data_IF_168902207664
#
_entry.id   IF_168902207664
#
_cell.length_a   1.000
_cell.length_b   1.000
_cell.length_c   1.000
_cell.angle_alpha   90.00
_cell.angle_beta   90.00
_cell.angle_gamma   90.00
#
_symmetry.space_group_name_H-M   'P 1'
#
loop_
_entity.id
_entity.type
_entity.pdbx_description
1 polymer ?
#
# COMPACT_ATOMS: atom_id res chain seq x y z
N UNK A 1 -0.43 20.05 17.72
CA UNK A 1 -1.77 19.80 16.63
C UNK A 1 -0.62 19.79 15.29
N UNK A 2 0.59 20.52 15.26
CA UNK A 2 0.82 20.15 13.44
C UNK A 2 1.93 19.04 13.36
N UNK A 3 2.18 18.59 14.40
CA UNK A 3 2.61 16.98 14.31
C UNK A 3 1.66 15.80 13.60
N UNK A 4 0.36 16.03 13.95
CA UNK A 4 -0.52 14.56 14.17
C UNK A 4 -0.70 14.87 12.47
N UNK A 5 -1.05 16.46 11.84
CA UNK A 5 -1.20 16.27 10.63
C UNK A 5 -0.10 15.98 9.61
N UNK A 6 0.83 15.70 10.07
CA UNK A 6 2.40 15.60 9.29
C UNK A 6 1.90 13.76 9.04
N UNK A 7 1.87 13.71 10.53
CA UNK A 7 1.44 12.38 10.76
C UNK A 7 0.34 11.54 10.19
N UNK A 8 -0.78 12.06 9.82
CA UNK A 8 -2.07 11.86 9.03
C UNK A 8 -1.72 12.11 7.58
N UNK A 9 -0.66 12.74 7.41
CA UNK A 9 -0.46 13.19 5.50
C UNK A 9 -0.15 12.13 5.16
N UNK A 10 1.32 11.63 6.19
CA UNK A 10 2.58 10.95 5.49
C UNK A 10 2.52 9.63 6.08
N UNK A 11 2.23 8.97 6.97
CA UNK A 11 1.75 7.82 7.90
C UNK A 11 1.30 7.01 6.81
N UNK A 12 0.99 6.60 5.20
CA UNK A 12 0.67 6.01 4.56
C UNK A 12 1.65 5.71 3.47
N UNK A 13 2.81 6.95 3.76
CA UNK A 13 3.20 6.56 2.24
C UNK A 13 4.44 5.56 1.56
N UNK A 14 4.44 4.49 3.21
CA UNK A 14 5.59 3.52 3.22
C UNK A 14 4.60 2.04 1.96
N UNK A 15 3.78 2.52 1.95
CA UNK A 15 2.53 1.61 1.13
C UNK A 15 2.47 1.54 0.17
N UNK A 16 2.68 2.94 -0.29
CA UNK A 16 1.95 3.37 -1.78
C UNK A 16 1.71 2.72 -2.73
N UNK A 17 3.24 2.33 -3.14
CA UNK A 17 3.68 1.37 -4.14
C UNK A 17 3.38 -0.39 -4.28
N UNK A 18 3.14 -0.53 -2.72
CA UNK A 18 2.51 -2.21 -2.67
C UNK A 18 0.68 -1.93 -2.82
N UNK A 19 -0.04 -1.24 -2.31
CA UNK A 19 -1.30 -0.96 -2.40
C UNK A 19 -1.68 -0.18 -3.70
N UNK A 20 -0.80 0.37 -4.15
CA UNK A 20 -1.04 1.25 -5.49
C UNK A 20 -1.14 0.63 -6.63
N UNK A 21 -0.28 -0.41 -7.03
CA UNK A 21 0.70 -0.99 -8.42
C UNK A 21 0.60 -2.17 -8.25
N UNK A 22 0.54 -2.95 -7.41
CA UNK A 22 0.63 -4.40 -6.85
C UNK A 22 -0.70 -4.80 -7.59
N UNK A 23 -1.89 -4.80 -7.91
CA UNK A 23 -3.27 -5.14 -8.48
C UNK A 23 -3.02 -4.65 -9.99
N UNK A 24 -1.96 -3.89 -10.30
CA UNK A 24 -2.04 -3.34 -11.75
C UNK A 24 -1.12 -3.73 -12.45
N UNK A 25 -0.16 -4.33 -11.49
CA UNK A 25 1.03 -5.17 -11.94
C UNK A 25 0.71 -6.80 -12.32
N UNK A 26 -0.63 -7.31 -11.27
CA UNK A 26 -1.07 -8.86 -11.76
C UNK A 26 -2.05 -8.65 -13.34
N UNK A 27 -2.41 -7.65 -13.01
CA UNK A 27 -3.48 -7.41 -14.38
C UNK A 27 -2.80 -7.48 -15.52
N UNK A 28 -1.34 -6.61 -15.63
CA UNK A 28 -0.48 -6.15 -16.48
C UNK A 28 0.36 -7.62 -16.86
N UNK A 29 0.64 -8.80 -15.68
CA UNK A 29 0.79 -10.27 -16.18
C UNK A 29 -0.33 -11.43 -16.62
N UNK A 30 -1.28 -10.61 -17.10
CA UNK A 30 -2.12 -12.05 -17.59
C UNK A 30 -4.15 -12.17 -16.40
N UNK A 31 -3.16 -11.75 -14.93
CA UNK A 31 -4.50 -12.95 -13.91
C UNK A 31 -5.29 -11.53 -14.23
N UNK A 32 -6.75 -12.47 -14.25
CA UNK A 32 -8.02 -11.99 -14.89
C UNK A 32 -8.65 -11.26 -14.12
N UNK A 33 -9.02 -9.90 -14.01
CA UNK A 33 -9.29 -8.74 -13.84
C UNK A 33 -10.55 -9.20 -12.56
N UNK A 34 -11.47 -10.50 -12.59
CA UNK A 34 -12.65 -11.01 -12.65
C UNK A 34 -12.02 -11.52 -11.27
N UNK A 35 -11.08 -12.76 -11.49
CA UNK A 35 -10.53 -13.37 -10.16
C UNK A 35 -9.82 -12.39 -9.39
N UNK A 36 -8.95 -11.38 -9.46
CA UNK A 36 -8.51 -10.50 -8.64
C UNK A 36 -9.81 -9.36 -7.82
N UNK A 37 -11.09 -9.26 -8.57
CA UNK A 37 -12.17 -8.56 -7.81
C UNK A 37 -12.36 -9.68 -6.62
N UNK A 38 -12.54 -11.09 -7.18
CA UNK A 38 -12.95 -11.91 -6.14
C UNK A 38 -12.56 -11.93 -4.85
N UNK A 39 -11.33 -11.91 -5.07
CA UNK A 39 -10.32 -11.83 -3.81
C UNK A 39 -10.88 -10.78 -2.56
N UNK A 40 -11.27 -9.40 -3.06
CA UNK A 40 -11.83 -8.47 -2.09
C UNK A 40 -13.06 -9.74 -1.44
N UNK A 41 -14.25 -10.17 -2.17
CA UNK A 41 -15.16 -10.88 -1.67
C UNK A 41 -15.23 -11.87 -0.44
N UNK A 42 -13.22 -12.63 0.05
CA UNK A 42 -13.12 -13.04 0.82
C UNK A 42 -12.48 -12.36 1.92
N UNK A 43 -11.68 -11.14 1.78
CA UNK A 43 -11.40 -10.29 2.36
C UNK A 43 -12.54 -9.80 3.06
N UNK A 44 -13.56 -8.90 2.73
CA UNK A 44 -14.68 -8.43 3.49
C UNK A 44 -15.18 -9.13 4.82
N UNK A 45 -15.24 -10.41 5.20
CA UNK A 45 -15.26 -11.01 6.31
C UNK A 45 -14.78 -10.37 7.01
N UNK A 46 -13.30 -10.89 6.83
CA UNK A 46 -12.17 -10.50 7.92
C UNK A 46 -12.42 -8.85 8.18
N UNK A 47 -13.00 -7.79 7.05
CA UNK A 47 -13.07 -6.86 7.75
C UNK A 47 -13.94 -6.51 8.51
N UNK A 48 -14.98 -6.91 8.41
CA UNK A 48 -16.00 -6.89 9.21
C UNK A 48 -15.53 -7.73 10.77
N UNK A 49 -15.04 -8.65 10.91
CA UNK A 49 -14.79 -9.63 12.06
C UNK A 49 -13.28 -8.65 12.76
N UNK A 50 -12.68 -8.01 12.55
CA UNK A 50 -11.13 -7.91 12.71
C UNK A 50 -11.29 -6.63 13.75
N UNK A 51 -12.11 -5.37 13.39
CA UNK A 51 -12.55 -4.39 14.09
C UNK A 51 -13.08 -4.46 15.52
N UNK A 52 -14.39 -6.08 14.87
CA UNK A 52 -14.75 -6.75 16.73
C UNK A 52 -13.12 -7.36 17.19
N UNK A 53 -12.82 -8.01 16.95
CA UNK A 53 -11.66 -8.74 17.91
C UNK A 53 -10.81 -7.91 18.22
N UNK A 54 -10.12 -6.62 18.04
CA UNK A 54 -9.30 -5.82 18.06
C UNK A 54 -10.09 -4.71 19.17
N UNK A 55 -11.10 -4.86 19.04
CA UNK A 55 -11.84 -3.73 19.65
C UNK A 55 -11.21 -3.22 21.55
N UNK A 56 -11.56 -4.51 22.23
CA UNK A 56 -10.71 -4.41 23.14
C UNK A 56 -9.17 -3.69 23.30
N UNK A 57 -8.69 -3.94 22.42
CA UNK A 57 -7.18 -3.27 22.35
C UNK A 57 -6.95 -1.66 22.07
N UNK A 58 -8.21 -1.30 21.21
CA UNK A 58 -7.99 0.01 20.44
C UNK A 58 -8.98 0.91 20.98
N UNK A 59 -9.87 0.40 22.01
CA UNK A 59 -10.47 1.12 22.67
C UNK A 59 -10.09 1.28 24.40
N UNK A 60 -8.60 1.02 24.26
CA UNK A 60 -7.12 0.86 25.85
C UNK A 60 -7.49 2.57 25.27
N UNK A 61 -6.80 3.08 26.69
CA UNK A 61 -6.38 4.50 26.68
C UNK A 61 -5.25 5.14 25.77
N UNK A 62 -4.33 3.85 24.68
CA UNK A 62 -3.43 3.85 24.02
C UNK A 62 -3.57 3.21 22.50
N UNK A 63 -4.36 3.40 21.63
CA UNK A 63 -4.85 2.71 20.39
C UNK A 63 -4.00 2.64 19.49
N UNK A 64 -3.01 3.89 19.20
CA UNK A 64 -1.75 4.29 18.26
C UNK A 64 -0.90 2.88 18.56
N UNK A 65 -0.57 2.18 19.79
CA UNK A 65 0.27 1.20 19.85
C UNK A 65 0.24 0.19 18.64
N UNK A 66 -1.17 -0.17 18.94
CA UNK A 66 -1.74 -1.19 17.54
C UNK A 66 -0.88 -0.35 16.70
N UNK A 67 -1.28 0.56 15.79
CA UNK A 67 -0.74 0.87 14.92
C UNK A 67 0.87 1.23 14.93
N UNK A 68 1.55 1.53 15.75
CA UNK A 68 2.78 1.05 16.01
C UNK A 68 3.57 -0.54 15.63
N UNK A 69 2.94 -1.07 15.94
CA UNK A 69 2.81 -2.65 15.72
C UNK A 69 2.80 -2.89 14.39
N UNK A 70 1.62 -2.67 14.11
CA UNK A 70 0.90 -3.29 12.68
C UNK A 70 1.75 -2.55 11.58
N UNK A 71 2.29 -1.34 12.07
CA UNK A 71 3.38 -0.36 11.00
C UNK A 71 4.46 -1.56 10.29
N UNK A 72 5.71 -1.64 11.26
CA UNK A 72 6.41 -2.71 10.86
C UNK A 72 6.19 -4.09 9.86
N UNK A 73 5.24 -4.66 10.21
CA UNK A 73 4.63 -5.79 9.87
C UNK A 73 4.20 -5.43 8.34
N UNK A 74 3.27 -4.16 8.42
CA UNK A 74 3.00 -4.04 7.23
C UNK A 74 4.27 -3.79 6.02
N UNK A 75 4.59 -3.03 6.77
CA UNK A 75 6.13 -2.79 5.49
C UNK A 75 6.89 -4.42 4.95
N UNK A 76 6.94 -5.24 6.26
CA UNK A 76 7.40 -6.49 5.74
C UNK A 76 6.11 -7.39 4.86
N UNK A 77 5.10 -6.95 4.88
CA UNK A 77 4.19 -7.58 3.99
C UNK A 77 4.37 -7.01 2.64
N UNK A 78 4.64 -5.99 2.32
CA UNK A 78 5.19 -5.18 1.16
C UNK A 78 5.85 -5.44 0.42
N UNK A 79 7.37 -5.84 1.10
CA UNK A 79 8.54 -7.07 0.66
C UNK A 79 7.70 -7.85 -0.09
N UNK A 80 6.65 -9.49 0.81
CA UNK A 80 6.47 -10.36 0.85
C UNK A 80 5.97 -10.22 -0.53
N UNK A 81 4.97 -8.76 -0.66
CA UNK A 81 4.06 -8.72 -2.12
C UNK A 81 5.10 -8.65 -3.10
N UNK A 82 6.39 -7.62 -3.14
CA UNK A 82 6.90 -7.57 -4.19
C UNK A 82 7.47 -9.08 -4.43
N UNK A 83 8.30 -10.02 -3.69
CA UNK A 83 8.36 -11.54 -3.77
C UNK A 83 7.52 -12.06 -4.33
N UNK A 84 6.52 -11.87 -4.11
CA UNK A 84 4.78 -12.66 -4.47
C UNK A 84 5.08 -12.23 -6.22
N UNK A 85 5.03 -11.23 -6.03
CA UNK A 85 4.87 -10.50 -7.82
C UNK A 85 5.97 -10.98 -8.47
N UNK A 86 7.61 -10.90 -7.97
CA UNK A 86 8.60 -11.90 -8.92
C UNK A 86 8.60 -13.14 -9.12
N UNK A 87 7.58 -13.87 -8.27
CA UNK A 87 7.53 -15.18 -8.60
C UNK A 87 6.25 -15.61 -9.01
N UNK A 88 5.16 -14.62 -9.65
CA UNK A 88 4.03 -15.32 -10.12
C UNK A 88 4.21 -15.66 -11.63
N UNK A 89 5.21 -14.96 -12.40
CA UNK A 89 5.45 -15.51 -13.56
C UNK A 89 5.89 -16.64 -13.94
N UNK A 90 6.31 -17.10 -13.19
CA UNK A 90 7.21 -19.10 -13.04
C UNK A 90 5.96 -19.39 -12.84
N UNK A 91 4.73 -19.72 -12.78
CA UNK A 91 3.58 -20.12 -12.13
C UNK A 91 2.44 -20.41 -13.49
N UNK A 92 3.19 -19.51 -15.11
CA UNK A 92 2.11 -19.25 -16.35
C UNK A 92 1.78 -20.58 -16.36
N UNK A 93 0.73 -21.01 -17.23
CA UNK A 93 0.42 -22.19 -17.82
C UNK A 93 0.81 -21.85 -19.58
N UNK A 94 0.67 -23.10 -20.16
CA UNK A 94 1.00 -23.14 -21.55
C UNK A 94 -0.67 -22.35 -22.07
N UNK A 95 -1.65 -22.70 -21.69
CA UNK A 95 -2.69 -21.68 -21.87
C UNK A 95 -2.86 -20.25 -21.29
N UNK A 96 -1.45 -19.62 -20.77
CA UNK A 96 -1.78 -18.27 -20.21
C UNK A 96 -2.47 -17.92 -19.02
N UNK A 97 -3.31 -18.60 -18.64
CA UNK A 97 -3.58 -18.35 -17.13
C UNK A 97 -2.76 -19.04 -16.00
N UNK A 98 -3.17 -18.83 -15.11
CA UNK A 98 -2.57 -19.20 -13.55
C UNK A 98 -2.86 -20.17 -13.12
N UNK A 99 -2.37 -20.94 -12.20
CA UNK A 99 -2.84 -22.26 -11.06
C UNK A 99 -3.92 -21.72 -10.28
N UNK A 100 -4.75 -22.00 -9.85
CA UNK A 100 -5.94 -22.53 -9.01
C UNK A 100 -5.11 -22.31 -7.55
N UNK A 101 -3.49 -22.49 -7.44
CA UNK A 101 -2.78 -22.54 -5.90
C UNK A 101 -2.08 -21.00 -5.95
N UNK A 102 -1.92 -20.61 -7.33
CA UNK A 102 -1.59 -19.35 -6.76
C UNK A 102 -2.17 -18.53 -6.45
N UNK A 103 -3.67 -18.56 -6.96
CA UNK A 103 -4.59 -17.47 -6.57
C UNK A 103 -4.71 -17.74 -5.02
N UNK A 104 -4.85 -19.06 -4.55
CA UNK A 104 -5.09 -19.22 -2.91
C UNK A 104 -3.94 -18.29 -2.40
N UNK A 105 -2.61 -19.05 -2.54
CA UNK A 105 -1.50 -18.39 -2.10
C UNK A 105 -1.69 -16.50 -2.01
N UNK A 106 -1.94 -15.68 -3.12
CA UNK A 106 -2.51 -14.63 -3.00
C UNK A 106 -3.66 -14.27 -2.41
N UNK A 107 -4.55 -14.67 -1.87
CA UNK A 107 -5.89 -14.67 -1.11
C UNK A 107 -5.18 -14.93 0.31
N UNK A 108 -4.33 -15.61 0.82
CA UNK A 108 -3.78 -15.95 2.05
C UNK A 108 -2.61 -14.61 2.29
N UNK A 109 -2.11 -14.60 1.27
CA UNK A 109 -1.41 -12.96 1.64
C UNK A 109 -1.71 -12.37 1.60
N UNK A 110 -3.29 -11.62 0.87
CA UNK A 110 -3.83 -10.84 1.08
C UNK A 110 -4.48 -10.34 2.60
N UNK A 111 -5.33 -11.90 2.65
CA UNK A 111 -5.70 -11.66 4.40
C UNK A 111 -4.06 -11.36 5.27
N UNK A 112 -3.38 -11.89 5.37
CA UNK A 112 -2.13 -11.48 6.72
C UNK A 112 -2.05 -9.27 5.89
N UNK A 113 -1.91 -9.39 4.94
CA UNK A 113 -1.96 -7.72 4.59
C UNK A 113 -3.25 -7.26 5.29
N UNK A 114 -4.12 -7.52 5.12
CA UNK A 114 -5.18 -6.53 5.78
C UNK A 114 -5.10 -6.71 7.22
N UNK A 115 -4.76 -8.34 8.28
CA UNK A 115 -4.87 -7.92 9.30
C UNK A 115 -3.71 -6.70 10.01
N UNK A 116 -2.72 -6.26 9.18
CA UNK A 116 -2.08 -5.40 9.48
C UNK A 116 -2.50 -3.98 8.90
N UNK A 117 -3.46 -4.21 8.18
CA UNK A 117 -3.90 -1.99 7.31
C UNK A 117 -5.29 -1.95 7.90
N UNK A 118 -5.94 -2.82 8.89
CA UNK A 118 -7.02 -2.95 9.42
C UNK A 118 -6.97 -2.53 10.31
N UNK A 119 -5.75 -3.25 11.26
CA UNK A 119 -5.48 -3.06 12.86
C UNK A 119 -5.13 -1.06 12.95
N UNK A 120 -4.06 -1.37 11.63
CA UNK A 120 -3.59 0.39 11.54
C UNK A 120 -4.91 1.73 11.77
N UNK A 121 -5.62 1.14 10.10
CA UNK A 121 -6.90 2.14 10.45
C UNK A 121 -8.06 2.24 11.55
N UNK A 122 -8.07 0.96 12.31
CA UNK A 122 -9.62 1.18 13.80
C UNK A 122 -8.58 1.83 14.49
N UNK A 123 -7.30 1.89 14.56
CA UNK A 123 -6.45 2.33 16.02
C UNK A 123 -6.51 3.89 15.42
N UNK A 124 -6.08 4.29 14.59
CA UNK A 124 -5.73 5.74 13.91
C UNK A 124 -7.43 6.76 13.89
N UNK A 125 -8.09 5.62 13.64
CA UNK A 125 -9.70 6.06 14.19
C UNK A 125 -10.14 5.76 15.22
N UNK A 126 -9.99 4.93 16.34
CA UNK A 126 -10.10 5.09 17.74
C UNK A 126 -9.04 6.12 18.34
N UNK A 127 -8.23 6.51 18.04
CA UNK A 127 -7.36 7.58 18.44
C UNK A 127 -7.97 9.09 18.07
N UNK A 128 -8.43 9.21 16.68
CA UNK A 128 -8.70 10.51 16.48
C UNK A 128 -10.25 10.42 16.99
N UNK A 129 -11.23 9.83 17.63
CA UNK A 129 -12.14 10.06 18.03
C UNK A 129 -12.35 9.84 19.82
N UNK A 130 -11.59 9.94 20.21
CA UNK A 130 -10.93 10.02 21.23
C UNK A 130 -10.35 11.49 21.29
N UNK A 131 -9.50 12.19 20.83
CA UNK A 131 -9.33 13.28 20.37
C UNK A 131 -10.10 14.61 20.06
N UNK A 132 -10.95 14.23 19.69
CA UNK A 132 -12.36 15.17 19.41
C UNK A 132 -13.05 15.20 20.25
N UNK A 133 -13.53 16.94 20.67
CA UNK A 133 -13.81 17.56 20.93
C UNK A 133 -15.02 17.10 21.05
N UNK A 134 -16.15 17.02 22.42
CA UNK A 134 -17.46 16.81 22.07
C UNK A 134 -18.64 17.69 21.74
N UNK A 135 -18.22 19.32 22.00
CA UNK A 135 -18.64 20.07 21.64
C UNK A 135 -18.79 20.07 19.87
N UNK A 136 -17.94 19.92 19.41
CA UNK A 136 -17.42 19.80 17.93
C UNK A 136 -17.17 19.05 16.92
N UNK A 137 -17.65 17.42 17.81
CA UNK A 137 -16.65 16.02 17.64
C UNK A 137 -16.98 15.78 15.94
N UNK A 138 -18.29 16.08 15.75
CA UNK A 138 -18.71 15.59 14.56
C UNK A 138 -17.50 16.33 13.17
N UNK A 139 -17.18 17.61 13.58
CA UNK A 139 -16.45 18.46 12.43
C UNK A 139 -14.57 17.72 12.44
N UNK A 140 -14.50 17.97 13.84
CA UNK A 140 -13.21 17.24 14.19
C UNK A 140 -13.01 16.37 13.57
N UNK A 141 -13.72 14.82 13.60
CA UNK A 141 -13.31 13.97 13.47
C UNK A 141 -13.97 13.48 11.68
N UNK A 142 -14.47 14.30 11.37
CA UNK A 142 -14.27 14.40 9.93
C UNK A 142 -13.25 14.96 8.92
N UNK A 143 -12.75 15.69 9.17
CA UNK A 143 -11.20 16.88 9.35
C UNK A 143 -10.27 15.67 9.18
N UNK A 144 -10.09 14.69 10.74
CA UNK A 144 -8.94 13.96 10.86
C UNK A 144 -9.12 13.27 9.73
N UNK A 145 -10.37 12.46 9.60
CA UNK A 145 -10.55 11.32 8.82
C UNK A 145 -10.13 11.86 6.77
N UNK A 146 -10.73 12.82 6.78
CA UNK A 146 -10.43 13.58 5.63
C UNK A 146 -8.75 13.73 5.15
N UNK A 147 -8.43 13.96 5.90
CA UNK A 147 -6.25 14.04 6.15
C UNK A 147 -5.97 12.71 6.28
N UNK A 148 -6.06 11.54 6.88
CA UNK A 148 -5.83 10.19 7.29
C UNK A 148 -5.94 9.82 5.35
N UNK A 149 -7.72 9.51 5.07
CA UNK A 149 -7.55 9.10 3.59
C UNK A 149 -7.19 9.80 2.85
N UNK A 150 -6.59 11.57 2.66
CA UNK A 150 -5.98 12.33 2.00
C UNK A 150 -4.37 11.75 1.76
N UNK A 151 -3.75 11.07 2.82
CA UNK A 151 -2.45 10.45 3.69
C UNK A 151 -2.20 9.15 2.57
N UNK A 152 -3.65 8.24 2.31
CA UNK A 152 -3.32 7.08 1.57
C UNK A 152 -3.57 7.84 0.06
N UNK A 153 -4.17 8.39 0.03
CA UNK A 153 -4.27 8.46 -1.92
C UNK A 153 -2.95 9.44 -2.34
N UNK A 154 -2.86 10.35 -1.81
CA UNK A 154 -1.76 11.12 -2.68
C UNK A 154 -0.21 10.73 -2.61
N UNK A 155 0.04 9.89 -2.00
CA UNK A 155 1.51 9.35 -1.95
C UNK A 155 1.50 8.01 -3.28
N UNK A 156 -0.12 7.30 -3.47
CA UNK A 156 -0.32 6.60 -4.06
C UNK A 156 -0.17 7.27 -5.86
N UNK A 157 -0.81 8.12 -6.18
CA UNK A 157 -0.71 8.84 -7.00
C UNK A 157 0.62 9.44 -7.84
N UNK A 158 1.34 9.60 -6.81
CA UNK A 158 2.84 10.17 -6.65
C UNK A 158 3.63 9.35 -7.53
N UNK A 159 3.86 7.80 -6.52
CA UNK A 159 4.61 6.92 -6.61
C UNK A 159 4.19 6.51 -8.23
N UNK A 160 2.60 6.05 -8.22
CA UNK A 160 1.97 6.23 -9.72
C UNK A 160 2.84 6.37 -10.64
N UNK A 161 2.42 7.73 -10.82
CA UNK A 161 3.28 8.51 -11.68
C UNK A 161 4.73 8.53 -11.93
N UNK A 162 5.73 8.23 -10.95
CA UNK A 162 6.93 8.50 -10.98
C UNK A 162 7.56 7.28 -11.40
N UNK A 163 6.96 5.96 -11.16
CA UNK A 163 7.12 4.49 -11.71
C UNK A 163 7.19 4.94 -13.30
N UNK A 164 6.58 5.32 -13.96
CA UNK A 164 7.28 5.60 -15.37
C UNK A 164 8.56 5.75 -15.45
N UNK A 165 8.80 6.61 -14.65
CA UNK A 165 10.36 7.52 -14.61
C UNK A 165 11.32 6.41 -14.34
N UNK A 166 10.97 5.48 -13.59
CA UNK A 166 11.90 4.54 -13.19
C UNK A 166 11.96 3.07 -14.39
N UNK A 167 10.86 2.76 -15.08
CA UNK A 167 10.51 1.78 -15.49
C UNK A 167 11.30 1.72 -17.01
N UNK A 168 12.27 0.97 -17.35
CA UNK A 168 13.09 0.57 -18.46
C UNK A 168 13.25 -0.69 -19.26
N UNK A 169 12.43 -0.53 -20.65
CA UNK A 169 12.18 -1.32 -21.47
C UNK A 169 13.35 -1.45 -22.63
N UNK A 170 13.70 -2.61 -22.81
CA UNK A 170 14.84 -2.58 -24.31
C UNK A 170 13.88 -3.87 -25.14
N UNK A 171 14.22 -2.95 -26.35
CA UNK A 171 13.90 -3.70 -27.90
C UNK A 171 14.81 -4.89 -27.68
N UNK A 172 14.22 -6.25 -28.04
CA UNK A 172 15.00 -7.38 -27.94
C UNK A 172 14.56 -8.01 -29.79
N UNK A 173 15.51 -8.92 -30.20
CA UNK A 173 15.28 -9.51 -31.25
C UNK A 173 13.97 -10.80 -31.06
N UNK A 174 13.43 -11.29 -31.89
CA UNK A 174 12.25 -12.61 -30.90
C UNK A 174 13.10 -13.35 -31.14
N UNK A 175 13.27 -14.46 -30.11
CA UNK A 175 14.25 -15.73 -30.12
C UNK A 175 15.27 -15.40 -29.50
N UNK A 176 16.07 -14.34 -29.64
CA UNK A 176 17.65 -14.21 -29.53
C UNK A 176 17.42 -12.64 -28.60
N UNK A 177 18.45 -12.88 -27.28
CA UNK A 177 18.77 -11.65 -26.39
C UNK A 177 19.39 -11.25 -26.90
N UNK A 178 19.73 -10.17 -27.85
CA UNK A 178 20.09 -9.28 -28.78
C UNK A 178 19.41 -7.89 -28.82
N UNK A 179 20.08 -7.38 -27.55
CA UNK A 179 19.39 -5.65 -27.88
C UNK A 179 19.45 -5.14 -29.02
N UNK A 180 18.72 -4.35 -29.36
CA UNK A 180 18.58 -3.45 -30.38
C UNK A 180 18.61 -2.22 -30.09
N UNK A 181 17.91 -1.27 -29.29
CA UNK A 181 17.84 0.06 -28.29
C UNK A 181 16.63 -0.18 -27.54
N UNK A 182 16.56 1.22 -26.82
CA UNK A 182 15.84 1.28 -25.73
C UNK A 182 14.43 1.51 -26.26
N UNK A 183 13.02 0.88 -25.49
CA UNK A 183 11.84 1.65 -26.35
C UNK A 183 11.03 2.16 -24.69
N UNK A 184 11.28 2.86 -24.49
CA UNK A 184 10.84 3.74 -23.48
C UNK A 184 9.49 3.87 -23.95
N UNK A 185 9.78 4.55 -24.88
CA UNK A 185 8.41 5.85 -25.26
C UNK A 185 7.78 5.10 -26.43
N UNK A 186 6.23 5.18 -26.25
CA UNK A 186 5.22 4.92 -26.82
C UNK A 186 5.62 4.26 -28.74
N UNK A 187 6.21 5.26 -29.28
CA UNK A 187 7.17 5.56 -30.47
C UNK A 187 7.92 4.32 -30.49
N UNK A 188 9.03 4.16 -29.87
CA UNK A 188 9.67 3.16 -30.11
C UNK A 188 9.16 1.93 -29.91
N UNK A 189 8.08 1.88 -28.88
CA UNK A 189 7.98 0.32 -28.79
C UNK A 189 7.05 -0.04 -29.65
N UNK A 190 6.18 0.57 -30.64
CA UNK A 190 5.55 0.80 -31.70
C UNK A 190 6.45 0.40 -32.75
N UNK A 191 7.37 0.76 -32.88
CA UNK A 191 8.68 0.65 -33.67
C UNK A 191 9.40 -0.65 -34.21
N UNK A 192 9.76 -1.46 -32.78
CA UNK A 192 10.12 -2.58 -32.29
C UNK A 192 8.81 -3.07 -32.42
N UNK A 193 7.88 -3.37 -32.28
CA UNK A 193 6.41 -4.36 -32.68
C UNK A 193 6.06 -4.58 -33.85
N UNK A 194 6.19 -3.27 -34.82
CA UNK A 194 6.09 -3.82 -35.96
C UNK A 194 7.77 -3.98 -36.83
N UNK A 195 8.78 -3.79 -36.32
CA UNK A 195 10.02 -4.38 -36.76
C UNK A 195 9.57 -6.37 -36.25
N UNK A 196 8.82 -6.90 -36.03
CA UNK A 196 8.43 -8.45 -35.45
C UNK A 196 9.56 -8.46 -34.31
N UNK A 197 9.89 -7.75 -33.51
CA UNK A 197 10.55 -7.49 -32.01
C UNK A 197 9.94 -7.23 -31.19
N UNK A 198 10.57 -7.71 -29.79
CA UNK A 198 9.62 -7.54 -28.38
C UNK A 198 10.02 -6.53 -27.19
N UNK A 199 9.65 -5.59 -27.17
CA UNK A 199 10.13 -4.60 -26.14
C UNK A 199 9.86 -5.07 -24.88
N UNK A 200 10.90 -6.08 -24.26
CA UNK A 200 10.90 -6.52 -22.87
C UNK A 200 11.68 -5.52 -21.47
N UNK A 201 10.90 -5.99 -20.33
CA UNK A 201 11.33 -5.04 -19.53
C UNK A 201 12.67 -5.66 -19.20
N UNK A 202 13.79 -4.44 -19.19
CA UNK A 202 14.80 -4.57 -18.46
C UNK A 202 15.43 -4.13 -16.80
N UNK A 203 14.61 -2.87 -16.54
CA UNK A 203 14.29 -2.76 -14.79
C UNK A 203 12.93 -2.33 -14.40
N UNK A 204 11.98 -3.10 -13.53
CA UNK A 204 11.24 -2.70 -13.75
C UNK A 204 10.89 -2.09 -12.54
N UNK A 205 10.17 -0.98 -12.58
CA UNK A 205 9.82 0.15 -11.68
C UNK A 205 9.37 0.07 -10.32
N UNK A 206 8.26 -1.24 -10.58
CA UNK A 206 7.75 -1.29 -9.87
C UNK A 206 8.54 -1.90 -8.07
N UNK A 207 9.78 -2.52 -8.71
CA UNK A 207 10.61 -2.99 -7.04
C UNK A 207 11.44 -1.80 -6.79
N UNK A 208 11.66 -0.84 -7.63
CA UNK A 208 12.87 0.42 -7.18
C UNK A 208 11.66 0.93 -6.16
N UNK A 209 10.44 1.71 -6.64
CA UNK A 209 9.05 2.03 -6.31
C UNK A 209 8.62 1.90 -4.70
N UNK A 210 8.47 0.00 -4.72
CA UNK A 210 8.46 -1.01 -3.51
C UNK A 210 9.89 -0.61 -2.45
N UNK A 211 10.75 -0.41 -2.66
CA UNK A 211 11.89 -0.82 -2.12
C UNK A 211 12.18 0.92 -1.75
N UNK A 212 12.03 1.75 -2.59
CA UNK A 212 11.81 3.33 -1.84
C UNK A 212 11.11 3.62 -0.89
N UNK A 213 10.16 3.02 -1.27
CA UNK A 213 8.50 3.38 0.11
C UNK A 213 8.79 2.89 0.94
N UNK A 214 9.74 1.52 0.72
CA UNK A 214 9.78 0.73 2.24
C UNK A 214 10.68 1.60 3.31
N UNK A 215 12.15 1.87 2.54
CA UNK A 215 13.00 2.57 3.08
C UNK A 215 12.26 4.06 4.13
N UNK A 216 11.85 5.05 3.21
CA UNK A 216 11.29 6.24 3.48
C UNK A 216 10.41 5.75 4.47
N UNK A 217 9.48 4.66 4.48
CA UNK A 217 8.50 4.21 5.46
C UNK A 217 9.34 3.97 6.96
N UNK A 218 10.45 3.20 7.01
CA UNK A 218 11.26 3.03 7.94
C UNK A 218 11.79 4.52 8.32
N UNK A 219 12.59 4.88 8.11
CA UNK A 219 13.24 6.31 8.40
C UNK A 219 11.71 7.24 9.01
N UNK A 220 10.64 7.55 8.14
CA UNK A 220 9.63 7.83 8.90
C UNK A 220 8.96 6.96 10.42
N UNK A 221 8.82 5.74 10.31
CA UNK A 221 8.44 4.94 11.45
C UNK A 221 9.49 5.62 12.56
N UNK A 222 10.79 5.38 12.78
CA UNK A 222 12.41 5.67 13.33
C UNK A 222 11.71 7.55 13.87
N UNK A 223 11.16 8.08 12.93
CA UNK A 223 11.50 9.16 13.12
C UNK A 223 10.29 9.66 13.93
N UNK A 224 8.93 9.36 13.63
CA UNK A 224 7.83 9.62 14.39
C UNK A 224 7.41 8.91 15.06
N UNK A 225 8.17 7.26 15.62
CA UNK A 225 7.71 6.83 16.39
C UNK A 225 7.69 7.51 18.13
N UNK A 226 8.45 8.34 18.63
CA UNK A 226 8.50 9.04 19.65
C UNK A 226 7.42 10.49 19.63
N UNK A 227 7.17 10.84 18.59
CA UNK A 227 5.65 11.71 18.48
C UNK A 227 4.56 10.99 18.89
N UNK A 228 4.18 10.44 18.05
CA UNK A 228 2.92 9.15 18.11
C UNK A 228 2.91 8.67 19.22
N UNK A 229 4.01 8.36 19.99
CA UNK A 229 3.93 7.81 21.32
C UNK A 229 3.54 8.93 22.57
N UNK A 230 4.07 10.13 22.06
CA UNK A 230 3.54 11.05 22.98
C UNK A 230 2.11 11.62 23.25
N UNK A 231 1.75 11.56 21.70
CA UNK A 231 0.18 11.91 21.19
C UNK A 231 -0.46 11.40 22.06
N UNK A 232 -0.25 10.00 22.86
CA UNK A 232 -1.26 9.21 23.67
C UNK A 232 -1.11 9.85 25.09
N UNK A 233 0.26 10.67 25.59
CA UNK A 233 0.73 10.70 26.84
C UNK A 233 -0.58 12.46 27.03
N UNK A 234 -0.99 13.12 25.96
CA UNK A 234 -1.23 14.56 25.80
C UNK A 234 -3.21 14.00 26.63
N UNK A 235 -3.26 15.17 27.44
CA UNK A 235 -4.51 14.53 28.29
C UNK A 235 -5.62 15.10 26.96
N UNK A 236 -6.99 15.09 27.41
CA UNK A 236 -8.40 14.85 26.43
C UNK A 236 -8.02 16.45 26.46
N UNK A 237 -8.11 17.18 27.72
CA UNK A 237 -8.35 18.68 27.91
C UNK A 237 -7.55 19.33 26.84
N UNK A 238 -6.56 19.16 26.51
CA UNK A 238 -5.28 19.53 25.33
C UNK A 238 -5.86 19.95 24.00
N UNK A 239 -6.60 18.46 23.42
CA UNK A 239 -7.33 18.56 22.55
C UNK A 239 -8.21 19.55 21.94
N UNK A 240 -9.51 19.37 23.39
CA UNK A 240 -10.10 20.15 23.04
C UNK A 240 -10.21 21.72 22.72
N UNK A 241 -10.64 22.42 21.65
CA UNK A 241 -10.67 23.56 21.54
C UNK A 241 -11.29 24.53 22.36
N UNK A 242 -12.28 24.00 22.72
CA UNK A 242 -13.16 24.34 24.25
C UNK A 242 -12.53 23.76 25.48
N UNK A 243 -11.63 24.60 26.21
CA UNK A 243 -11.21 24.11 27.84
C UNK A 243 -12.57 24.42 28.28
N UNK A 244 -13.20 23.15 29.16
CA UNK A 244 -14.20 22.92 30.04
C UNK A 244 -13.79 24.10 31.47
#
# INVERSE_FOLDING_TARGET
>A
MMWMLVVLLTGKFAFAATDGITGLKLIGMGMPKDKLSSMAVFLTPLQVLLPWMIGKYTASPRPLNVFLLSYPYRIFMGGVFAALVWWTPSFRLPDGDFPVTLYAIWVIGYCFHQVASYCMFVSMMAFNAQISDPKIGGTYMTLLNTLNNLGGNWPVTLILSLTGFFTFKDCVVKGTKTVLYSCNTKALADQCTKGGDVCELRIDGYYIAVAFCSLVGIIWFKALFSKIKYFQKIPRSDWSVMKK
#
